data_IF_535766181904
#
_entry.id   IF_535766181904
#
_cell.length_a   1.000
_cell.length_b   1.000
_cell.length_c   1.000
_cell.angle_alpha   90.00
_cell.angle_beta   90.00
_cell.angle_gamma   90.00
#
_symmetry.space_group_name_H-M   'P 1'
#
loop_
_entity.id
_entity.type
_entity.pdbx_description
1 polymer ?
#
# COMPACT_ATOMS: atom_id res chain seq x y z
N UNK A 1 -10.03 -13.17 -6.86
CA UNK A 1 -9.30 -12.58 -5.73
C UNK A 1 -8.26 -11.34 -6.10
N UNK A 2 -7.82 -11.44 -6.94
CA UNK A 2 -6.96 -10.37 -7.39
C UNK A 2 -7.43 -9.21 -7.94
N UNK A 3 -8.52 -9.24 -8.46
CA UNK A 3 -9.44 -7.97 -8.95
C UNK A 3 -10.02 -6.64 -7.69
N UNK A 4 -10.11 -7.45 -6.50
CA UNK A 4 -10.64 -6.60 -5.31
C UNK A 4 -9.05 -5.70 -5.20
N UNK A 5 -8.02 -6.55 -4.90
CA UNK A 5 -6.82 -6.02 -5.00
C UNK A 5 -6.66 -4.64 -6.28
N UNK A 6 -6.52 -5.07 -7.45
CA UNK A 6 -6.32 -4.33 -8.35
C UNK A 6 -7.28 -2.98 -8.21
N UNK A 7 -8.54 -3.01 -7.84
CA UNK A 7 -9.22 -2.22 -7.74
C UNK A 7 -9.15 -1.01 -6.53
N UNK A 8 -8.55 -1.69 -5.59
CA UNK A 8 -8.41 -0.82 -4.35
C UNK A 8 -7.15 -0.40 -4.89
N UNK A 9 -5.88 -0.61 -5.58
CA UNK A 9 -4.91 0.01 -5.51
C UNK A 9 -5.04 1.56 -6.59
N UNK A 10 -5.99 0.93 -7.39
CA UNK A 10 -6.27 2.25 -8.61
C UNK A 10 -7.06 3.20 -7.78
N UNK A 11 -8.03 2.93 -7.15
CA UNK A 11 -8.90 4.18 -5.75
C UNK A 11 -7.46 4.73 -4.88
N UNK A 12 -6.18 4.07 -4.92
CA UNK A 12 -5.13 4.63 -4.02
C UNK A 12 -4.90 5.56 -5.05
N UNK A 13 -4.09 5.03 -6.35
CA UNK A 13 -3.47 6.18 -7.27
C UNK A 13 -4.67 7.20 -7.38
N UNK A 14 -6.16 6.84 -7.60
CA UNK A 14 -6.53 8.30 -7.91
C UNK A 14 -7.26 8.98 -6.58
N UNK A 15 -6.85 8.53 -5.43
CA UNK A 15 -7.14 9.54 -3.74
C UNK A 15 -5.73 10.03 -4.01
N UNK A 16 -4.70 9.69 -4.60
CA UNK A 16 -3.30 10.66 -4.47
C UNK A 16 -3.24 11.51 -5.51
N UNK A 17 -4.09 11.61 -6.35
CA UNK A 17 -3.92 12.21 -7.94
C UNK A 17 -3.16 11.80 -8.27
N UNK A 18 -2.38 10.50 -9.00
CA UNK A 18 -1.54 10.16 -9.54
C UNK A 18 -0.32 10.17 -8.38
N UNK A 19 0.52 8.73 -8.93
CA UNK A 19 2.08 9.07 -8.40
C UNK A 19 3.16 9.30 -9.25
N UNK A 20 3.85 10.55 -8.96
CA UNK A 20 5.09 10.66 -9.68
C UNK A 20 6.49 9.66 -9.86
N UNK A 21 6.45 8.71 -8.58
CA UNK A 21 7.07 8.23 -8.33
C UNK A 21 6.68 6.50 -8.04
N UNK A 22 7.19 5.72 -8.87
CA UNK A 22 7.28 4.03 -8.55
C UNK A 22 7.03 3.78 -7.54
N UNK A 23 8.11 3.89 -6.87
CA UNK A 23 8.90 3.58 -5.25
C UNK A 23 7.36 4.18 -4.41
N UNK A 24 7.09 4.69 -4.21
CA UNK A 24 6.16 5.81 -3.22
C UNK A 24 4.58 5.22 -3.22
N UNK A 25 4.37 4.60 -4.72
CA UNK A 25 3.01 3.87 -4.98
C UNK A 25 3.66 1.99 -4.04
N UNK A 26 4.62 2.05 -4.18
CA UNK A 26 5.08 0.02 -3.97
C UNK A 26 5.00 0.60 -2.58
N UNK A 27 5.73 1.90 -1.92
CA UNK A 27 5.69 1.84 -0.26
C UNK A 27 4.30 1.76 0.04
N UNK A 28 3.54 3.06 -0.45
CA UNK A 28 1.71 3.00 0.28
C UNK A 28 1.27 1.25 -0.46
N UNK A 29 1.41 0.85 -1.63
CA UNK A 29 0.63 -0.74 -1.41
C UNK A 29 1.50 -1.64 -0.15
N UNK A 30 2.44 -1.56 -0.30
CA UNK A 30 2.94 -2.45 1.13
C UNK A 30 2.92 -1.86 2.66
N UNK A 31 2.27 -0.65 2.32
CA UNK A 31 1.68 -0.07 3.81
C UNK A 31 0.24 -0.51 3.56
N UNK A 32 -0.28 -0.43 3.12
CA UNK A 32 -2.18 -0.74 3.00
C UNK A 32 -1.91 -1.95 2.75
N UNK A 33 -1.55 -2.93 1.89
CA UNK A 33 -1.80 -4.31 1.55
C UNK A 33 -1.02 -5.45 1.76
N UNK A 34 0.49 -5.26 2.21
CA UNK A 34 1.53 -5.64 2.43
C UNK A 34 1.50 -6.35 3.54
N UNK A 35 0.61 -5.52 5.18
CA UNK A 35 0.57 -6.54 6.14
C UNK A 35 1.81 -5.35 6.99
N UNK A 36 1.81 -4.21 7.13
CA UNK A 36 3.34 -3.28 8.03
C UNK A 36 2.51 -4.14 9.35
N UNK A 37 3.77 -4.83 9.52
CA UNK A 37 3.48 -5.80 11.13
C UNK A 37 4.24 -4.41 12.01
N UNK A 38 3.07 -3.62 12.80
CA UNK A 38 3.26 -2.73 13.05
C UNK A 38 2.86 -3.54 14.64
N UNK A 39 3.74 -4.61 14.72
CA UNK A 39 3.13 -5.43 16.43
C UNK A 39 4.43 -4.32 16.08
N UNK A 40 4.51 -3.86 17.80
CA UNK A 40 6.09 -3.50 18.46
C UNK A 40 6.26 -4.81 19.29
N UNK A 41 7.27 -5.47 17.96
CA UNK A 41 7.94 -6.39 18.77
C UNK A 41 8.49 -6.31 20.59
N UNK A 42 8.17 -6.60 21.50
CA UNK A 42 9.05 -5.70 22.49
C UNK A 42 10.38 -6.16 22.84
N UNK A 43 11.08 -5.11 22.40
CA UNK A 43 12.36 -5.13 22.50
C UNK A 43 13.27 -6.28 23.13
N UNK A 44 13.60 -7.29 23.25
CA UNK A 44 14.21 -7.89 23.91
C UNK A 44 15.42 -8.13 24.00
#
# INVERSE_FOLDING_TARGET
>A
MAEGVNSRIQTLVQKSCGYRNRERLKADILFHFGGLNLNPLPAQ
#
